data_IF_311354344277
#
_entry.id   IF_311354344277
#
_cell.length_a   1.000
_cell.length_b   1.000
_cell.length_c   1.000
_cell.angle_alpha   90.00
_cell.angle_beta   90.00
_cell.angle_gamma   90.00
#
_symmetry.space_group_name_H-M   'P 1'
#
loop_
_entity.id
_entity.type
_entity.pdbx_description
1 polymer ?
#
# COMPACT_ATOMS: atom_id res chain seq x y z
N UNK A 1 -13.18 -3.02 5.79
CA UNK A 1 -12.81 -3.90 6.90
C UNK A 1 -12.52 -2.51 7.83
N UNK A 2 -12.55 -2.20 9.24
CA UNK A 2 -12.53 -1.63 10.34
C UNK A 2 -10.67 -1.26 10.24
N UNK A 3 -10.10 -0.25 10.30
CA UNK A 3 -8.73 -0.18 10.40
C UNK A 3 -7.99 -1.04 11.50
N UNK A 4 -8.90 -1.21 12.58
CA UNK A 4 -8.12 -1.75 13.86
C UNK A 4 -7.97 -3.16 13.49
N UNK A 5 -9.01 -3.90 13.09
CA UNK A 5 -9.27 -5.18 12.72
C UNK A 5 -8.18 -5.72 11.46
N UNK A 6 -7.91 -5.05 10.50
CA UNK A 6 -7.47 -5.13 9.46
C UNK A 6 -5.65 -4.72 9.50
N UNK A 7 -4.73 -3.95 10.92
CA UNK A 7 -4.07 -3.91 11.37
C UNK A 7 -3.52 -5.20 11.73
N UNK A 8 -4.36 -5.23 12.87
CA UNK A 8 -4.20 -6.61 13.76
C UNK A 8 -3.84 -7.77 12.91
N UNK A 9 -5.09 -8.00 12.12
CA UNK A 9 -4.75 -8.72 11.22
C UNK A 9 -3.37 -9.23 10.27
N UNK A 10 -3.11 -7.74 10.11
CA UNK A 10 -1.32 -7.85 9.25
C UNK A 10 -0.56 -8.18 10.62
N UNK A 11 -0.76 -7.33 11.99
CA UNK A 11 0.51 -7.97 13.13
C UNK A 11 0.80 -9.66 13.15
N UNK A 12 -0.94 -9.73 13.42
CA UNK A 12 -1.01 -11.27 13.63
C UNK A 12 -0.13 -12.25 12.56
N UNK A 13 -0.23 -11.65 11.64
CA UNK A 13 -0.13 -12.44 10.20
C UNK A 13 1.34 -12.17 10.58
N UNK A 14 2.48 -11.18 10.68
CA UNK A 14 3.80 -11.40 10.76
C UNK A 14 4.40 -11.91 11.88
N UNK A 15 3.28 -12.19 13.07
CA UNK A 15 4.10 -12.97 14.14
C UNK A 15 4.11 -14.51 13.91
N UNK A 16 3.00 -14.80 13.57
CA UNK A 16 2.55 -16.29 12.58
C UNK A 16 3.94 -16.78 11.20
N UNK A 17 4.83 -15.67 11.19
CA UNK A 17 5.70 -16.24 9.68
C UNK A 17 4.67 -15.90 8.47
N UNK A 18 3.37 -15.49 8.44
CA UNK A 18 2.49 -15.64 7.28
C UNK A 18 2.74 -14.17 6.36
N UNK A 19 2.50 -14.70 4.87
CA UNK A 19 2.68 -13.29 3.83
C UNK A 19 1.38 -12.24 4.18
N UNK A 20 1.41 -10.84 4.21
CA UNK A 20 0.84 -10.27 4.40
C UNK A 20 -0.38 -9.98 3.33
N UNK A 21 -1.69 -10.00 3.98
CA UNK A 21 -2.92 -9.30 3.81
C UNK A 21 -2.70 -8.50 2.24
N UNK A 22 -3.53 -8.74 1.22
CA UNK A 22 -3.35 -7.89 0.03
C UNK A 22 -1.91 -8.11 -0.81
N UNK A 23 -1.35 -8.89 -0.38
CA UNK A 23 -0.20 -9.58 -1.30
C UNK A 23 -0.76 -10.36 -2.27
N UNK A 24 -1.25 -10.01 -3.60
CA UNK A 24 -1.97 -10.58 -4.44
C UNK A 24 -1.12 -10.46 -5.55
N UNK A 25 -0.19 -11.50 -5.76
CA UNK A 25 0.38 -11.42 -7.34
C UNK A 25 -1.05 -12.22 -8.40
N UNK A 26 -0.25 -11.37 -9.35
CA UNK A 26 -0.93 -10.93 -10.90
C UNK A 26 -1.80 -10.35 -11.29
N UNK A 27 -2.57 -9.13 -10.36
CA UNK A 27 -3.06 -8.22 -11.43
C UNK A 27 -3.48 -7.23 -11.43
N UNK A 28 -1.94 -6.49 -10.64
CA UNK A 28 -1.94 -5.45 -10.18
C UNK A 28 -0.70 -4.94 -11.65
N UNK A 29 -0.63 -3.79 -12.20
CA UNK A 29 0.34 -3.63 -13.72
C UNK A 29 1.84 -3.55 -12.91
N UNK A 30 2.09 -3.47 -11.35
CA UNK A 30 3.31 -3.70 -10.53
C UNK A 30 3.03 -5.21 -10.40
N UNK A 31 3.85 -5.81 -10.91
CA UNK A 31 4.06 -7.40 -10.28
C UNK A 31 5.05 -7.06 -9.03
N UNK A 32 3.85 -7.58 -7.84
CA UNK A 32 4.62 -7.84 -6.60
C UNK A 32 4.49 -9.33 -6.34
N UNK A 33 6.40 -9.70 -6.75
CA UNK A 33 6.40 -11.13 -6.70
C UNK A 33 6.95 -11.56 -5.30
N UNK A 34 6.32 -11.32 -4.59
CA UNK A 34 7.00 -11.59 -2.93
C UNK A 34 6.95 -10.87 -1.87
N UNK A 35 5.80 -10.45 -1.04
CA UNK A 35 5.69 -9.97 -0.17
C UNK A 35 6.41 -11.36 0.87
N UNK A 36 7.52 -11.11 1.90
CA UNK A 36 7.50 -11.75 2.87
C UNK A 36 7.06 -11.50 4.18
N UNK A 37 7.19 -12.27 4.88
CA UNK A 37 6.33 -12.18 6.44
C UNK A 37 7.09 -10.80 7.17
N UNK A 38 6.10 -10.26 7.50
CA UNK A 38 6.39 -8.84 8.25
C UNK A 38 6.82 -7.63 7.39
N UNK A 39 6.61 -7.97 5.82
CA UNK A 39 6.57 -6.95 5.11
C UNK A 39 5.31 -6.35 4.79
N UNK A 40 5.31 -5.26 5.70
CA UNK A 40 4.10 -4.13 5.76
C UNK A 40 4.44 -2.58 6.15
N UNK A 41 3.39 -1.89 5.82
CA UNK A 41 3.92 0.14 6.37
C UNK A 41 3.00 0.30 7.32
N UNK A 42 3.44 1.18 7.45
CA UNK A 42 1.69 2.21 7.31
C UNK A 42 1.98 3.28 6.64
N UNK A 43 0.37 2.87 6.08
CA UNK A 43 0.37 4.32 5.18
C UNK A 43 0.11 5.76 6.03
N UNK A 44 0.77 6.89 5.94
CA UNK A 44 0.79 7.93 6.68
C UNK A 44 -0.53 8.77 6.97
N UNK A 45 -1.40 8.67 5.28
CA UNK A 45 -2.63 9.22 4.91
C UNK A 45 -4.10 8.33 5.79
N UNK A 46 -3.55 7.61 6.04
CA UNK A 46 -4.98 6.40 6.33
C UNK A 46 -4.85 5.80 7.32
N UNK A 47 -3.16 5.19 8.19
CA UNK A 47 -2.59 4.31 8.95
C UNK A 47 -3.15 3.05 8.79
N UNK A 48 -3.43 2.49 7.61
CA UNK A 48 -3.55 1.32 7.67
C UNK A 48 -1.99 0.25 7.30
N UNK A 49 -2.15 -0.92 7.73
CA UNK A 49 -1.11 -1.93 7.61
C UNK A 49 -1.23 -2.43 6.05
N UNK A 50 -0.06 -1.60 5.34
CA UNK A 50 -0.51 -2.53 3.60
C UNK A 50 0.72 -3.34 3.36
N UNK A 51 0.63 -4.33 2.60
CA UNK A 51 1.99 -4.94 2.01
C UNK A 51 2.61 -3.86 1.91
N UNK A 52 4.17 -4.14 1.64
CA UNK A 52 5.23 -3.81 1.07
C UNK A 52 5.97 -4.92 0.53
N UNK A 53 6.37 -4.33 -1.11
CA UNK A 53 7.04 -5.56 -1.54
C UNK A 53 8.23 -4.59 -2.35
N UNK A 54 8.88 -5.82 -1.90
CA UNK A 54 10.65 -5.19 -2.05
C UNK A 54 10.73 -5.03 -3.73
N UNK A 55 11.39 -3.88 -4.19
CA UNK A 55 11.93 -3.74 -5.60
C UNK A 55 10.22 -3.18 -6.45
N UNK A 56 9.39 -3.10 -5.73
CA UNK A 56 8.49 -1.86 -6.38
C UNK A 56 9.10 -0.98 -6.42
N UNK A 57 9.07 -0.04 -8.02
CA UNK A 57 9.11 1.40 -7.97
C UNK A 57 7.95 1.83 -7.60
N UNK A 58 8.14 2.26 -6.11
CA UNK A 58 6.94 3.11 -6.21
C UNK A 58 7.96 4.78 -5.69
N UNK A 59 7.12 6.24 -6.29
CA UNK A 59 7.50 6.87 -6.00
C UNK A 59 7.37 7.22 -5.34
N UNK A 60 6.27 6.89 -4.05
CA UNK A 60 5.18 7.17 -2.69
C UNK A 60 5.63 6.12 -1.62
N UNK A 61 6.39 5.55 -1.02
CA UNK A 61 6.72 4.65 -0.13
C UNK A 61 5.95 4.78 1.43
N UNK A 62 5.49 6.03 1.15
CA UNK A 62 4.76 6.77 2.25
C UNK A 62 3.21 6.51 2.75
N UNK A 63 2.50 6.42 1.03
CA UNK A 63 1.04 6.07 0.75
C UNK A 63 0.81 5.50 -0.10
N UNK A 64 -0.14 4.50 0.54
CA UNK A 64 -0.86 3.50 -0.44
C UNK A 64 -1.77 3.80 -1.38
N UNK A 65 -1.82 3.02 -2.52
CA UNK A 65 -2.50 2.63 -3.86
C UNK A 65 -3.78 3.59 -3.35
N UNK A 66 -4.73 2.98 -2.43
CA UNK A 66 -6.32 3.73 -2.43
C UNK A 66 -6.36 4.77 -2.21
N UNK A 67 -5.24 5.32 -1.03
CA UNK A 67 -4.66 7.06 -0.76
C UNK A 67 -4.04 8.05 -2.04
N UNK A 68 -3.53 7.13 -3.20
CA UNK A 68 -2.85 7.31 -3.93
C UNK A 68 -4.00 8.16 -5.16
N UNK A 69 -4.96 6.73 -5.61
CA UNK A 69 -5.57 6.63 -6.39
C UNK A 69 -6.80 7.79 -5.85
N UNK A 70 -7.43 7.90 -4.78
CA UNK A 70 -8.06 9.14 -4.44
C UNK A 70 -7.61 10.57 -5.02
N UNK A 71 -6.45 10.78 -4.75
CA UNK A 71 -5.53 12.00 -4.51
C UNK A 71 -5.37 12.51 -6.18
N UNK A 72 -5.33 10.84 -7.20
CA UNK A 72 -5.21 11.20 -8.17
C UNK A 72 -6.45 11.85 -8.74
N UNK A 73 -7.44 10.90 -8.83
CA UNK A 73 -8.87 11.11 -8.99
C UNK A 73 -9.28 12.84 -8.12
N UNK A 74 -9.06 13.24 -6.96
CA UNK A 74 -8.83 14.32 -6.92
C UNK A 74 -8.70 15.78 -7.59
N UNK A 75 -7.03 14.94 -7.76
CA UNK A 75 -6.57 16.21 -8.98
C UNK A 75 -7.08 16.03 -10.33
N UNK A 76 -7.57 15.33 -10.95
CA UNK A 76 -8.25 14.91 -12.06
C UNK A 76 -9.77 16.02 -12.41
N UNK A 77 -10.10 16.02 -11.31
CA UNK A 77 -11.64 16.20 -10.95
C UNK A 77 -11.15 18.18 -10.92
N UNK A 78 -10.23 18.44 -10.01
CA UNK A 78 -9.56 19.68 -9.60
C UNK A 78 -8.41 20.60 -11.33
N UNK A 79 -8.45 19.82 -11.97
CA UNK A 79 -7.90 20.30 -13.21
C UNK A 79 -6.63 21.26 -13.31
N UNK A 80 -6.08 21.08 -11.82
CA UNK A 80 -4.24 21.59 -12.00
C UNK A 80 -3.49 21.08 -12.11
N UNK A 81 -2.32 20.67 -12.48
CA UNK A 81 -1.13 19.49 -12.96
C UNK A 81 -0.48 19.72 -11.03
N UNK A 82 -0.53 18.37 -11.28
CA UNK A 82 0.62 17.52 -10.40
C UNK A 82 1.70 18.00 -10.56
N UNK A 83 2.76 18.91 -9.94
CA UNK A 83 4.19 18.83 -10.26
C UNK A 83 4.77 17.47 -9.47
N UNK A 84 5.79 16.74 -10.53
CA UNK A 84 5.89 15.41 -9.93
C UNK A 84 7.27 16.15 -9.27
N UNK A 85 7.75 16.20 -7.65
CA UNK A 85 8.40 16.81 -7.27
C UNK A 85 9.81 15.70 -8.36
N UNK A 86 11.09 16.47 -7.97
CA UNK A 86 12.19 16.24 -8.91
C UNK A 86 13.58 15.65 -7.96
#
# INVERSE_FOLDING_TARGET
MKKQVWNLLQQGRGIMQLQPLGCLSSRSKSLCLGCEAGQYYECQSCGYLQPYCKGADDDYFEICDDCWGIAEKMHEAIGMPMEAER
#
